data_IF_776639332426
#
_entry.id   IF_776639332426
#
_cell.length_a   1.000
_cell.length_b   1.000
_cell.length_c   1.000
_cell.angle_alpha   90.00
_cell.angle_beta   90.00
_cell.angle_gamma   90.00
#
_symmetry.space_group_name_H-M   'P 1'
#
loop_
_entity.id
_entity.type
_entity.pdbx_description
1 polymer ?
#
# COMPACT_ATOMS: atom_id res chain seq x y z
N UNK A 1 -3.80 6.87 4.92
CA UNK A 1 -2.99 6.08 5.96
C UNK A 1 -2.33 5.10 5.34
N UNK A 2 -0.93 4.81 6.44
CA UNK A 2 0.18 4.01 5.80
C UNK A 2 0.69 3.01 7.18
N UNK A 3 1.25 2.10 6.60
CA UNK A 3 1.35 0.79 7.34
C UNK A 3 2.50 0.21 7.02
N UNK A 4 3.18 0.47 8.20
CA UNK A 4 5.02 -0.12 8.41
C UNK A 4 4.71 -2.21 8.43
N UNK A 5 4.68 -2.89 7.05
CA UNK A 5 4.69 -4.53 7.41
C UNK A 5 5.73 -4.85 8.25
N UNK A 6 5.27 -5.68 9.17
CA UNK A 6 6.93 -6.92 9.90
C UNK A 6 5.90 -7.76 10.55
N UNK A 7 6.77 -8.42 10.82
CA UNK A 7 6.66 -10.15 11.78
C UNK A 7 5.89 -9.41 13.01
N UNK A 8 4.92 -10.24 13.31
CA UNK A 8 3.73 -9.91 15.14
C UNK A 8 4.04 -10.81 15.91
N UNK A 9 5.10 -11.58 15.36
CA UNK A 9 6.06 -12.51 16.51
C UNK A 9 6.44 -11.89 17.41
N UNK A 10 6.75 -10.19 16.87
CA UNK A 10 8.06 -9.02 17.72
C UNK A 10 7.20 -7.73 18.28
N UNK A 11 6.91 -7.13 18.83
CA UNK A 11 6.35 -6.36 19.39
C UNK A 11 7.08 -5.05 18.23
N UNK A 12 5.99 -4.39 18.28
CA UNK A 12 6.16 -3.23 16.66
C UNK A 12 6.29 -3.41 15.42
N UNK A 13 5.77 -4.52 14.79
CA UNK A 13 6.45 -5.96 14.03
C UNK A 13 5.35 -5.33 12.98
N UNK A 14 4.14 -4.94 13.25
CA UNK A 14 3.03 -4.13 12.32
C UNK A 14 2.58 -2.67 13.12
N UNK A 15 2.80 -1.44 12.16
CA UNK A 15 2.43 0.13 12.70
C UNK A 15 1.65 0.35 11.78
N UNK A 16 0.83 0.77 12.37
CA UNK A 16 -0.25 2.39 11.34
C UNK A 16 0.27 3.79 11.92
N UNK A 17 -0.13 4.63 10.63
CA UNK A 17 -0.16 5.69 11.29
C UNK A 17 -1.32 6.70 10.06
N UNK A 18 -2.20 7.45 10.47
CA UNK A 18 -2.70 8.63 9.98
C UNK A 18 -1.79 9.87 9.78
N UNK A 19 -2.10 10.86 8.62
CA UNK A 19 -1.51 11.91 8.45
C UNK A 19 -2.11 12.86 9.54
N UNK A 20 -2.69 12.53 10.50
CA UNK A 20 -3.93 13.96 10.86
C UNK A 20 -3.32 13.30 13.00
N UNK A 21 -2.28 12.03 12.70
CA UNK A 21 -1.52 12.17 14.26
C UNK A 21 -2.32 10.44 15.00
N UNK A 22 -3.30 9.97 14.35
CA UNK A 22 -3.81 8.70 14.70
C UNK A 22 -2.94 7.68 14.54
N UNK A 23 -2.39 7.00 15.55
CA UNK A 23 -1.39 5.81 15.22
C UNK A 23 -1.30 4.42 16.06
N UNK A 24 -0.65 3.45 15.67
CA UNK A 24 -0.69 2.15 16.31
C UNK A 24 -0.01 1.17 15.98
N UNK A 25 0.38 0.01 16.67
CA UNK A 25 0.84 -1.02 16.92
C UNK A 25 0.24 -2.48 16.83
N UNK A 26 0.85 -3.21 16.25
CA UNK A 26 0.63 -5.27 16.67
C UNK A 26 -0.45 -5.32 16.39
N UNK A 27 -1.47 -4.75 16.53
CA UNK A 27 -2.92 -4.68 16.38
C UNK A 27 -3.66 -4.41 15.13
N UNK A 28 -3.71 -5.24 13.81
CA UNK A 28 -4.12 -5.17 13.07
C UNK A 28 -5.71 -4.69 12.51
N UNK A 29 -6.27 -5.18 13.92
CA UNK A 29 -7.68 -4.76 14.22
C UNK A 29 -8.28 -3.64 14.55
N UNK A 30 -7.24 -2.61 15.20
CA UNK A 30 -7.16 -1.62 15.39
C UNK A 30 -7.46 -0.57 14.41
N UNK A 31 -6.61 -1.02 13.50
CA UNK A 31 -6.18 -0.06 11.83
C UNK A 31 -8.20 -0.85 11.35
N UNK A 32 -8.86 -1.58 11.28
CA UNK A 32 -9.66 -1.99 10.61
C UNK A 32 -10.56 -1.58 11.21
N UNK A 33 -10.73 -1.06 12.94
CA UNK A 33 -11.82 -0.74 13.11
C UNK A 33 -11.65 1.06 12.73
N UNK A 34 -10.54 1.56 12.64
CA UNK A 34 -10.58 2.89 11.59
C UNK A 34 -11.06 2.94 10.28
N UNK A 35 -10.63 2.00 9.52
CA UNK A 35 -10.62 2.26 8.24
C UNK A 35 -12.82 1.76 8.31
N UNK A 36 -13.50 0.82 8.62
CA UNK A 36 -14.58 0.74 9.32
C UNK A 36 -15.21 2.05 9.51
N UNK A 37 -14.73 2.26 10.38
CA UNK A 37 -15.66 3.41 11.06
C UNK A 37 -15.64 4.54 9.83
N UNK A 38 -14.58 5.12 9.06
CA UNK A 38 -14.41 5.76 8.20
C UNK A 38 -15.33 5.60 7.26
N UNK A 39 -15.29 4.20 6.89
CA UNK A 39 -16.33 3.75 5.24
C UNK A 39 -17.74 3.75 5.95
N UNK A 40 -18.11 3.25 6.83
CA UNK A 40 -19.54 3.38 7.89
C UNK A 40 -19.75 4.92 7.99
N UNK A 41 -19.24 5.86 7.88
CA UNK A 41 -19.35 7.16 7.92
C UNK A 41 -19.97 7.92 6.80
N UNK A 42 -19.31 6.74 5.75
CA UNK A 42 -19.45 7.49 4.01
C UNK A 42 -18.04 8.37 3.74
N UNK A 43 -17.28 8.16 4.48
CA UNK A 43 -15.77 8.74 4.20
C UNK A 43 -14.79 7.43 3.08
N UNK A 44 -14.30 7.81 2.27
CA UNK A 44 -13.28 7.08 1.20
C UNK A 44 -11.70 7.42 1.94
N UNK A 45 -11.55 6.41 1.95
CA UNK A 45 -10.38 5.59 2.67
C UNK A 45 -8.95 4.90 2.09
N UNK A 46 -8.19 5.71 2.01
CA UNK A 46 -6.85 5.21 1.15
C UNK A 46 -5.87 4.49 2.00
N UNK A 47 -5.41 3.23 1.78
CA UNK A 47 -4.33 2.65 2.63
C UNK A 47 -3.11 2.02 1.83
N UNK A 48 -1.94 2.67 2.13
CA UNK A 48 -0.64 2.23 1.40
C UNK A 48 0.17 1.11 2.70
N UNK A 49 0.31 0.26 1.84
CA UNK A 49 1.01 -0.82 3.10
C UNK A 49 2.70 -1.11 2.46
N UNK A 50 3.76 -0.91 3.39
CA UNK A 50 5.30 -1.01 3.21
C UNK A 50 5.80 -2.51 3.00
N UNK A 51 4.90 -3.04 1.76
CA UNK A 51 5.63 -4.32 1.00
C UNK A 51 4.81 -3.96 -0.47
N UNK A 52 5.97 -4.93 -0.76
CA UNK A 52 5.94 -5.04 -2.34
C UNK A 52 4.52 -5.45 -3.46
N UNK A 53 3.20 -4.71 -3.92
CA UNK A 53 2.17 -5.25 -4.33
C UNK A 53 1.73 -5.08 -5.41
N UNK A 54 2.85 -5.10 -6.41
CA UNK A 54 3.10 -4.89 -7.73
C UNK A 54 4.52 -6.00 -8.15
N UNK A 55 3.82 -7.44 -8.74
CA UNK A 55 4.85 -8.28 -9.19
C UNK A 55 5.32 -7.96 -10.70
N UNK A 56 6.04 -8.09 -11.58
CA UNK A 56 6.33 -7.89 -12.85
C UNK A 56 5.99 -9.52 -13.29
N UNK A 57 5.16 -9.74 -14.32
CA UNK A 57 4.63 -10.83 -14.82
C UNK A 57 5.06 -10.42 -16.81
N UNK A 58 6.41 -10.67 -16.85
CA UNK A 58 6.83 -10.61 -18.28
C UNK A 58 6.15 -11.36 -19.38
N UNK A 59 6.18 -10.90 -20.09
CA UNK A 59 5.67 -11.85 -21.48
C UNK A 59 6.25 -13.15 -22.16
N UNK A 60 5.57 -13.79 -23.03
CA UNK A 60 6.22 -15.14 -23.26
C UNK A 60 7.62 -14.96 -23.17
N UNK A 61 8.17 -14.28 -24.35
CA UNK A 61 9.59 -14.66 -24.90
C UNK A 61 10.19 -13.75 -23.71
N UNK A 62 10.03 -13.38 -22.82
CA UNK A 62 10.54 -13.06 -21.39
C UNK A 62 10.68 -12.98 -20.22
N UNK A 63 11.06 -14.66 -20.06
CA UNK A 63 11.06 -15.20 -19.34
C UNK A 63 12.06 -14.78 -18.23
N UNK A 64 13.76 -14.65 -18.76
CA UNK A 64 14.53 -14.25 -18.56
C UNK A 64 14.62 -12.95 -17.44
N UNK A 65 13.26 -12.73 -17.26
CA UNK A 65 13.25 -11.44 -16.34
C UNK A 65 12.51 -11.56 -15.15
N UNK A 66 12.08 -12.61 -15.29
CA UNK A 66 11.14 -13.57 -13.77
C UNK A 66 12.03 -13.54 -12.59
N UNK A 67 11.86 -12.73 -11.74
CA UNK A 67 12.22 -12.39 -10.78
C UNK A 67 13.24 -10.85 -10.60
N UNK A 68 13.33 -10.20 -12.16
CA UNK A 68 13.74 -8.77 -11.72
C UNK A 68 13.19 -8.16 -10.73
N UNK A 69 13.88 -6.93 -10.80
CA UNK A 69 13.07 -5.48 -10.23
C UNK A 69 12.56 -4.67 -11.20
N UNK A 70 11.09 -4.04 -10.52
CA UNK A 70 10.55 -2.92 -11.07
C UNK A 70 11.79 -2.37 -11.81
N UNK A 71 10.78 -0.88 -12.48
CA UNK A 71 11.52 0.08 -12.53
C UNK A 71 11.52 0.86 -11.39
N UNK A 72 12.17 1.75 -11.00
CA UNK A 72 12.69 2.53 -9.73
C UNK A 72 12.68 1.79 -8.94
N UNK A 73 12.91 0.84 -8.71
CA UNK A 73 13.48 0.19 -7.34
C UNK A 73 15.08 -0.16 -6.71
N UNK A 74 15.79 0.59 -7.95
CA UNK A 74 16.94 0.21 -8.03
C UNK A 74 17.78 -1.37 -7.83
N UNK A 75 18.57 -1.30 -6.43
CA UNK A 75 19.43 -2.54 -6.67
C UNK A 75 18.73 -4.21 -5.80
N UNK A 76 17.88 -3.10 -5.05
CA UNK A 76 17.38 -3.99 -4.30
C UNK A 76 15.43 -4.82 -4.66
N UNK A 77 15.41 -5.45 -5.91
CA UNK A 77 14.49 -5.86 -5.94
C UNK A 77 13.19 -6.46 -5.15
N UNK A 78 11.89 -6.48 -5.39
CA UNK A 78 10.87 -7.44 -4.75
C UNK A 78 11.31 -8.40 -4.72
N UNK A 79 11.93 -9.23 -5.02
CA UNK A 79 12.26 -10.60 -5.24
C UNK A 79 13.58 -10.95 -4.17
N UNK A 80 14.26 -9.81 -3.67
CA UNK A 80 15.59 -10.13 -2.71
C UNK A 80 14.96 -10.51 -1.42
N UNK A 81 15.44 -11.23 -0.60
CA UNK A 81 15.23 -12.11 0.58
C UNK A 81 14.62 -11.05 1.86
N UNK A 82 14.81 -9.78 1.72
CA UNK A 82 13.84 -9.06 2.41
C UNK A 82 12.48 -8.62 2.20
N UNK A 83 12.55 -8.11 0.17
CA UNK A 83 11.17 -7.98 -0.53
C UNK A 83 10.50 -9.09 -0.09
N UNK A 84 10.82 -10.29 -0.50
CA UNK A 84 9.99 -11.59 -0.44
C UNK A 84 9.29 -11.68 0.85
N UNK A 85 10.22 -11.81 1.46
CA UNK A 85 9.89 -11.82 3.03
C UNK A 85 8.60 -11.19 3.44
N UNK A 86 9.17 -9.49 3.04
CA UNK A 86 7.72 -8.89 4.06
C UNK A 86 6.88 -8.76 2.76
N UNK A 87 7.08 -9.18 1.84
CA UNK A 87 5.50 -9.28 0.65
C UNK A 87 5.16 -10.52 0.88
N UNK A 88 5.50 -11.28 1.66
CA UNK A 88 4.51 -12.33 1.84
C UNK A 88 3.52 -12.38 3.21
N UNK A 89 4.70 -11.81 4.86
CA UNK A 89 3.86 -11.15 5.56
C UNK A 89 2.87 -10.26 5.23
N UNK A 90 3.03 -9.76 4.59
CA UNK A 90 2.22 -8.13 4.20
C UNK A 90 0.93 -8.57 3.33
N UNK A 91 1.09 -9.57 2.56
CA UNK A 91 -0.10 -10.26 1.45
C UNK A 91 -1.28 -10.95 2.56
N UNK A 92 -0.36 -11.79 3.60
CA UNK A 92 -1.48 -12.21 4.89
C UNK A 92 -2.16 -11.08 5.49
N UNK A 93 -1.03 -10.43 6.11
CA UNK A 93 -2.20 -8.95 7.04
C UNK A 93 -3.31 -8.25 6.06
N UNK A 94 -2.73 -8.27 4.68
CA UNK A 94 -3.19 -7.61 3.57
C UNK A 94 -4.95 -8.44 3.30
N UNK A 95 -4.87 -9.75 3.22
CA UNK A 95 -5.62 -10.23 2.82
C UNK A 95 -6.91 -10.42 4.12
N UNK A 96 -6.31 -10.42 5.16
CA UNK A 96 -6.76 -10.46 6.48
C UNK A 96 -7.87 -8.87 6.95
N UNK A 97 -6.83 -7.95 6.82
CA UNK A 97 -7.82 -6.93 6.50
C UNK A 97 -8.55 -6.33 5.84
N UNK A 98 -8.69 -6.87 4.58
CA UNK A 98 -9.78 -6.83 3.41
C UNK A 98 -10.67 -8.05 4.16
N UNK A 99 -10.78 -9.04 4.60
CA UNK A 99 -11.69 -9.66 5.26
C UNK A 99 -12.52 -9.19 6.24
N UNK A 100 -11.28 -8.47 7.20
CA UNK A 100 -12.06 -7.35 7.96
C UNK A 100 -13.00 -6.74 7.92
N UNK A 101 -13.00 -5.97 7.00
CA UNK A 101 -13.65 -5.29 6.49
C UNK A 101 -14.50 -5.86 5.63
N UNK A 102 -14.68 -6.15 4.77
CA UNK A 102 -16.06 -7.22 4.55
C UNK A 102 -16.81 -7.67 5.52
N UNK A 103 -16.39 -8.31 6.94
CA UNK A 103 -17.17 -8.56 8.10
C UNK A 103 -18.21 -7.50 8.37
N UNK A 104 -17.18 -6.14 8.79
CA UNK A 104 -17.81 -5.04 9.95
C UNK A 104 -18.03 -3.97 9.18
N UNK A 105 -18.06 -3.63 7.30
CA UNK A 105 -19.11 -2.93 7.54
C UNK A 105 -20.58 -2.92 6.98
N UNK A 106 -21.14 -1.97 7.47
CA UNK A 106 -22.38 -2.08 6.68
C UNK A 106 -22.83 -2.02 5.54
N UNK A 107 -21.91 -1.34 4.46
CA UNK A 107 -22.34 -1.68 3.16
C UNK A 107 -20.35 -1.92 2.45
N UNK A 108 -20.93 -2.77 1.58
CA UNK A 108 -19.25 -3.49 0.96
C UNK A 108 -18.84 -2.53 0.56
N UNK A 109 -17.78 -1.91 0.81
CA UNK A 109 -17.18 -0.79 -0.06
C UNK A 109 -16.49 -1.20 -1.67
N UNK A 110 -16.45 -0.22 -2.41
CA UNK A 110 -16.12 -0.78 -4.04
C UNK A 110 -14.45 -0.40 -3.97
N UNK A 111 -13.92 -1.16 -4.15
CA UNK A 111 -12.28 -0.86 -3.85
C UNK A 111 -11.12 -1.24 -5.24
N UNK A 112 -10.51 -0.06 -5.13
CA UNK A 112 -9.68 -0.22 -6.36
C UNK A 112 -8.07 0.04 -5.92
N UNK A 113 -7.69 -0.08 -6.95
CA UNK A 113 -6.09 -0.35 -6.51
C UNK A 113 -5.28 1.10 -7.68
N UNK A 114 -6.66 1.45 -8.41
CA UNK A 114 -6.25 3.02 -9.58
C UNK A 114 -6.58 4.71 -8.62
N UNK A 115 -5.75 5.04 -8.73
CA UNK A 115 -6.27 6.94 -8.08
C UNK A 115 -6.71 7.18 -9.25
N UNK A 116 -7.41 7.33 -10.71
CA UNK A 116 -7.98 7.71 -11.09
C UNK A 116 -9.77 7.21 -10.77
N UNK A 117 -9.72 6.03 -10.64
CA UNK A 117 -11.03 5.38 -10.09
C UNK A 117 -11.38 5.85 -9.02
N UNK A 118 -10.04 5.94 -7.86
CA UNK A 118 -10.58 6.44 -6.59
C UNK A 118 -10.81 7.93 -6.20
N UNK A 119 -10.37 9.25 -7.62
CA UNK A 119 -10.76 10.10 -7.54
C UNK A 119 -11.75 10.70 -8.17
N UNK A 120 -12.24 9.85 -9.10
CA UNK A 120 -13.74 10.02 -9.22
C UNK A 120 -14.91 9.62 -8.56
N UNK A 121 -14.77 8.86 -7.54
CA UNK A 121 -15.83 8.24 -6.88
C UNK A 121 -16.28 7.00 -6.68
N UNK A 122 -15.61 6.54 -8.01
CA UNK A 122 -15.93 4.87 -8.50
C UNK A 122 -15.50 4.41 -7.18
N UNK A 123 -14.40 3.92 -6.38
CA UNK A 123 -14.02 3.14 -5.28
C UNK A 123 -13.91 4.14 -3.94
N UNK A 124 -14.26 3.54 -2.92
CA UNK A 124 -14.26 3.89 -1.55
C UNK A 124 -13.30 3.71 -0.44
N UNK A 125 -12.50 2.68 -1.27
CA UNK A 125 -11.43 2.12 -1.30
C UNK A 125 -10.20 2.12 -1.91
N UNK A 126 -9.60 2.92 -1.56
CA UNK A 126 -7.89 2.39 -2.21
C UNK A 126 -6.69 1.68 -1.59
N UNK A 127 -6.43 0.91 -2.40
CA UNK A 127 -5.34 -0.13 -1.90
C UNK A 127 -4.17 0.09 -2.46
N UNK A 128 -2.66 0.79 -1.85
CA UNK A 128 -1.56 1.12 -2.18
C UNK A 128 -0.15 0.91 -1.20
N UNK A 129 0.72 0.36 -2.23
CA UNK A 129 1.97 0.71 -1.86
C UNK A 129 2.64 1.78 -1.55
N UNK A 130 3.22 1.16 -0.44
CA UNK A 130 4.20 2.21 0.05
C UNK A 130 5.35 1.40 0.13
N UNK A 131 6.59 2.61 -0.51
CA UNK A 131 7.99 2.22 -0.30
C UNK A 131 8.73 3.13 0.12
N UNK A 132 9.03 2.69 1.42
CA UNK A 132 9.78 3.43 2.53
C UNK A 132 11.70 3.60 2.16
N UNK A 133 12.22 3.64 1.02
CA UNK A 133 13.78 3.25 1.25
C UNK A 133 14.49 4.57 2.04
N UNK A 134 15.67 3.80 2.52
CA UNK A 134 16.76 4.42 3.67
C UNK A 134 17.13 5.49 3.22
N UNK A 135 17.12 6.24 1.80
CA UNK A 135 17.51 7.14 1.49
C UNK A 135 16.04 8.62 1.91
N UNK A 136 14.80 7.74 2.41
CA UNK A 136 13.93 8.65 2.52
C UNK A 136 13.08 8.70 4.10
N UNK A 137 13.94 7.34 4.86
CA UNK A 137 13.82 7.28 6.04
C UNK A 137 13.91 8.67 7.08
N UNK A 138 13.04 8.97 8.05
CA UNK A 138 12.98 9.57 9.12
C UNK A 138 14.05 9.25 10.18
N UNK A 139 14.76 10.52 10.09
CA UNK A 139 15.58 10.05 11.53
C UNK A 139 15.14 9.56 12.33
N UNK A 140 15.97 8.48 13.19
CA UNK A 140 15.37 8.00 14.26
C UNK A 140 14.94 8.85 15.38
N UNK A 141 13.87 8.99 16.00
CA UNK A 141 12.62 9.33 16.83
C UNK A 141 12.95 8.35 18.08
N UNK A 142 12.49 8.81 19.23
CA UNK A 142 12.55 7.82 20.51
C UNK A 142 10.99 7.19 20.47
N UNK A 143 9.96 6.93 19.24
CA UNK A 143 8.86 6.26 19.43
C UNK A 143 9.47 5.19 18.18
N UNK A 144 10.55 4.33 17.92
CA UNK A 144 10.75 3.09 16.81
C UNK A 144 10.55 3.80 15.54
N UNK A 145 11.39 2.78 14.27
CA UNK A 145 11.31 3.11 13.56
C UNK A 145 10.21 2.90 12.59
N UNK A 146 9.83 1.82 12.82
CA UNK A 146 8.48 1.08 12.49
C UNK A 146 7.20 2.20 12.27
N UNK A 147 6.92 2.84 13.43
CA UNK A 147 5.96 4.06 13.52
C UNK A 147 6.41 5.24 12.17
N UNK A 148 7.75 5.68 12.53
CA UNK A 148 8.27 6.39 11.20
C UNK A 148 7.83 6.63 10.03
N UNK A 149 7.90 5.32 9.63
CA UNK A 149 8.22 4.40 8.01
C UNK A 149 6.32 4.82 8.03
N UNK A 150 5.32 4.11 9.06
CA UNK A 150 4.18 4.37 8.61
C UNK A 150 3.55 5.59 8.37
N UNK A 151 4.16 6.60 9.51
CA UNK A 151 3.64 7.96 9.19
C UNK A 151 4.31 8.59 8.06
N UNK A 152 5.51 8.19 7.50
CA UNK A 152 5.90 8.57 6.36
C UNK A 152 5.07 8.13 4.96
N UNK A 153 4.86 7.17 5.40
CA UNK A 153 3.52 6.14 4.27
C UNK A 153 2.67 7.11 3.75
N UNK A 154 1.58 7.28 5.17
CA UNK A 154 0.90 8.00 5.34
C UNK A 154 0.47 9.67 4.53
N UNK A 155 1.60 9.99 4.66
CA UNK A 155 2.05 12.32 4.52
C UNK A 155 2.15 11.39 3.06
N UNK A 156 3.11 10.40 2.55
CA UNK A 156 3.15 10.41 0.95
C UNK A 156 2.16 10.31 0.01
N UNK A 157 0.97 9.49 0.39
CA UNK A 157 -0.03 8.86 -0.06
C UNK A 157 -0.97 9.91 0.44
N UNK A 158 -0.99 11.10 1.41
CA UNK A 158 -2.33 12.29 1.38
C UNK A 158 -1.23 13.32 0.72
N UNK A 159 -0.29 13.42 0.49
CA UNK A 159 0.58 14.47 -0.57
C UNK A 159 0.17 13.97 -2.21
N UNK A 160 -0.04 12.76 -2.46
CA UNK A 160 -0.53 12.61 -3.92
C UNK A 160 -1.45 12.81 -3.39
N UNK A 161 -2.73 12.42 -3.29
CA UNK A 161 -4.07 12.50 -3.39
C UNK A 161 -4.28 14.40 -3.12
N UNK A 162 -3.63 15.06 -2.76
CA UNK A 162 -3.58 16.65 -2.56
C UNK A 162 -3.20 17.04 -3.69
N UNK A 163 -1.75 16.54 -4.28
CA UNK A 163 -1.89 16.87 -5.79
C UNK A 163 -2.53 16.54 -7.11
N UNK A 164 -2.88 15.20 -6.67
CA UNK A 164 -4.03 14.62 -7.75
C UNK A 164 -5.08 15.70 -7.90
N UNK A 165 -5.48 15.95 -7.03
CA UNK A 165 -6.59 16.46 -6.92
C UNK A 165 -7.13 17.85 -7.50
N UNK A 166 -6.02 18.78 -7.04
CA UNK A 166 -5.03 20.13 -7.36
C UNK A 166 -5.05 19.93 -9.09
N UNK A 167 -5.38 18.40 -9.88
CA UNK A 167 -4.92 18.56 -11.38
C UNK A 167 -3.33 18.42 -11.85
N UNK A 168 -2.63 18.00 -10.66
CA UNK A 168 -1.55 17.63 -10.82
C UNK A 168 -0.74 16.50 -11.04
N UNK A 169 -0.02 16.55 -12.31
CA UNK A 169 0.51 14.96 -13.11
C UNK A 169 1.26 14.34 -11.58
N UNK A 170 0.88 13.17 -10.61
CA UNK A 170 1.36 11.85 -10.09
C UNK A 170 2.00 11.27 -11.15
N UNK A 171 3.41 11.55 -10.96
CA UNK A 171 4.64 10.06 -11.42
C UNK A 171 4.54 9.26 -10.91
N UNK A 172 4.30 8.21 -11.21
CA UNK A 172 4.46 6.38 -10.38
C UNK A 172 6.63 6.47 -10.31
N UNK A 173 6.57 6.63 -9.24
CA UNK A 173 8.00 6.24 -8.63
C UNK A 173 8.92 4.96 -9.26
N UNK A 174 7.17 3.88 -9.61
CA UNK A 174 7.83 2.50 -9.42
C UNK A 174 7.16 1.99 -10.48
N UNK A 175 7.31 0.95 -11.37
CA UNK A 175 6.25 0.35 -12.62
C UNK A 175 6.08 -1.26 -13.09
N UNK A 176 5.17 -1.95 -13.24
CA UNK A 176 5.72 -2.84 -13.75
C UNK A 176 5.37 -2.50 -15.62
N UNK A 177 6.69 -2.35 -16.28
CA UNK A 177 7.02 -2.01 -17.49
C UNK A 177 6.18 -3.08 -18.52
N UNK A 178 5.57 -4.36 -18.28
CA UNK A 178 5.39 -5.43 -19.07
C UNK A 178 3.76 -6.10 -18.38
N UNK A 179 3.14 -5.26 -17.33
CA UNK A 179 1.88 -5.66 -16.65
C UNK A 179 2.41 -6.19 -15.48
N UNK A 180 1.40 -6.42 -14.58
CA UNK A 180 1.85 -6.51 -13.12
C UNK A 180 1.04 -7.92 -12.43
N UNK A 181 0.87 -8.36 -11.77
CA UNK A 181 0.20 -9.07 -10.82
C UNK A 181 -0.01 -8.60 -9.82
N UNK A 182 -1.27 -8.11 -9.79
CA UNK A 182 -1.63 -6.84 -8.69
C UNK A 182 -1.88 -7.84 -7.32
N UNK A 183 -1.26 -8.09 -6.56
CA UNK A 183 -1.54 -8.61 -4.85
C UNK A 183 -2.40 -7.94 -4.40
N UNK A 184 -2.43 -7.10 -4.17
CA UNK A 184 -3.68 -6.21 -3.99
C UNK A 184 -5.15 -6.08 -4.05
N UNK A 185 -5.01 -6.21 -5.56
CA UNK A 185 -6.56 -6.94 -6.17
C UNK A 185 -6.88 -8.37 -5.72
N UNK A 186 -5.59 -8.87 -5.72
CA UNK A 186 -5.81 -10.29 -5.45
C UNK A 186 -6.59 -10.51 -4.14
N UNK A 187 -5.92 -10.08 -3.18
CA UNK A 187 -6.38 -10.08 -1.93
C UNK A 187 -7.46 -9.37 -1.43
N UNK A 188 -7.94 -8.55 -2.19
CA UNK A 188 -9.63 -7.83 -2.47
C UNK A 188 -10.41 -8.49 -2.73
N UNK A 189 -10.12 -9.32 -3.98
CA UNK A 189 -10.70 -10.68 -4.05
C UNK A 189 -11.22 -11.53 -3.66
N UNK A 190 -9.64 -11.96 -3.07
CA UNK A 190 -9.94 -12.84 -1.94
C UNK A 190 -10.51 -12.92 -0.95
N UNK A 191 -11.04 -11.97 -0.36
CA UNK A 191 -11.85 -11.84 0.69
C UNK A 191 -13.18 -11.42 0.55
N UNK A 192 -13.38 -11.24 -0.91
CA UNK A 192 -14.97 -10.76 -1.19
C UNK A 192 -15.41 -9.63 -1.43
N UNK A 193 -14.12 -8.18 -1.36
CA UNK A 193 -13.95 -7.37 -1.95
C UNK A 193 -14.65 -6.78 -3.67
N UNK A 194 -15.44 -6.11 -3.58
CA UNK A 194 -15.61 -5.45 -5.47
C UNK A 194 -14.59 -4.86 -5.47
N UNK A 195 -13.70 -5.64 -6.34
CA UNK A 195 -12.90 -4.68 -7.30
C UNK A 195 -12.62 -5.28 -9.06
N UNK A 196 -12.55 -4.25 -9.81
CA UNK A 196 -12.60 -5.02 -11.08
C UNK A 196 -11.57 -5.63 -11.86
N UNK A 197 -12.35 -6.48 -12.95
CA UNK A 197 -11.25 -7.55 -13.12
C UNK A 197 -10.01 -7.45 -13.60
N UNK A 198 -9.73 -6.30 -14.16
CA UNK A 198 -8.69 -5.84 -15.06
C UNK A 198 -7.31 -5.24 -14.41
N UNK A 199 -8.12 -4.74 -12.94
CA UNK A 199 -7.42 -4.89 -12.02
C UNK A 199 -5.60 -5.35 -11.27
N UNK A 200 -6.51 -6.53 -11.57
CA UNK A 200 -5.63 -8.01 -11.51
C UNK A 200 -4.29 -7.46 -11.98
N UNK A 201 -4.07 -6.82 -13.32
CA UNK A 201 -3.43 -7.09 -14.64
C UNK A 201 -2.59 -5.93 -14.50
N UNK A 202 -3.03 -4.75 -13.70
CA UNK A 202 -2.68 -3.11 -14.10
C UNK A 202 -1.39 -3.34 -12.50
N UNK A 203 -0.63 -2.15 -12.47
CA UNK A 203 0.03 -1.71 -11.28
C UNK A 203 -0.80 -0.91 -10.34
N UNK A 204 -0.20 -1.74 -9.19
CA UNK A 204 -1.00 -0.68 -7.81
C UNK A 204 -0.46 0.44 -7.52
N UNK A 205 -1.13 1.61 -7.27
CA UNK A 205 -0.48 2.86 -7.21
C UNK A 205 0.82 2.67 -5.96
N UNK A 206 1.94 3.38 -6.40
CA UNK A 206 2.96 3.33 -5.29
C UNK A 206 3.51 4.55 -4.98
N UNK A 207 3.55 4.61 -3.23
CA UNK A 207 3.88 5.56 -2.70
C UNK A 207 5.63 6.05 -2.13
N UNK A 208 6.12 6.42 -2.69
CA UNK A 208 7.26 6.32 -2.77
C UNK A 208 7.87 7.54 -2.00
N UNK A 209 8.53 7.22 -0.77
CA UNK A 209 9.02 8.65 0.09
C UNK A 209 10.22 9.17 -0.50
N UNK A 210 10.33 10.48 -0.58
CA UNK A 210 11.43 10.74 -1.27
C UNK A 210 12.22 11.56 -0.19
N UNK A 211 13.26 11.77 -0.10
CA UNK A 211 14.08 12.51 0.82
C UNK A 211 13.83 13.76 0.88
N UNK A 212 13.85 14.32 2.10
CA UNK A 212 13.60 16.12 2.44
C UNK A 212 14.68 16.39 1.32
N UNK A 213 14.48 17.09 0.56
CA UNK A 213 15.29 17.61 0.04
C UNK A 213 16.04 19.12 0.83
N UNK A 214 17.44 18.96 1.46
CA UNK A 214 18.10 19.71 2.12
C UNK A 214 17.93 21.42 1.54
N UNK A 215 16.90 22.24 1.84
CA UNK A 215 17.09 23.54 1.58
C UNK A 215 18.12 24.36 1.70
#
# INVERSE_FOLDING_TARGET
MGVDVGSLRRPGGFSWATPDGQDGADDPSALGAVVVSALNEGRSVALALECPLSVPVPGDEEWKQLGRGRMGEGNRPWSAGAGAAVLTTGLVQLAWLCQHVVEHCSTLPRTTTQLSRFLSGEAELLLAEAMVTSDGKPKTVDRGQDHEDALAAAQRLAGILTAARAGEAVETDVSCSQGALNLAATSALHAGLPIASDELRLDVLVAKVRPETSS
#
